data_IF_358340781178
#
_entry.id   IF_358340781178
#
_cell.length_a   1.000
_cell.length_b   1.000
_cell.length_c   1.000
_cell.angle_alpha   90.00
_cell.angle_beta   90.00
_cell.angle_gamma   90.00
#
_symmetry.space_group_name_H-M   'P 1'
#
loop_
_entity.id
_entity.type
_entity.pdbx_description
1 polymer ?
#
# COMPACT_ATOMS: atom_id res chain seq x y z
N UNK A 1 24.86 14.59 11.74
CA UNK A 1 24.77 13.18 10.80
C UNK A 1 23.64 13.90 10.01
N UNK A 2 23.71 14.66 8.79
CA UNK A 2 22.87 14.73 7.81
C UNK A 2 22.04 14.10 7.34
N UNK A 3 20.83 14.18 7.36
CA UNK A 3 19.57 13.15 6.48
C UNK A 3 19.56 13.02 5.40
N UNK A 4 20.40 13.63 4.46
CA UNK A 4 20.51 14.07 3.09
C UNK A 4 21.49 12.62 2.44
N UNK A 5 21.56 12.04 3.29
CA UNK A 5 22.58 10.36 2.36
C UNK A 5 22.46 9.27 2.77
N UNK A 6 20.99 8.67 2.46
CA UNK A 6 20.69 7.54 3.40
C UNK A 6 21.04 6.27 2.38
N UNK A 7 21.58 7.00 0.44
CA UNK A 7 21.88 6.08 -0.05
C UNK A 7 23.31 5.67 0.06
N UNK A 8 24.26 6.44 0.56
CA UNK A 8 25.60 5.55 0.91
C UNK A 8 25.41 4.90 2.08
N UNK A 9 24.64 4.85 3.23
CA UNK A 9 25.00 4.29 4.35
C UNK A 9 24.47 2.70 4.26
N UNK A 10 24.37 2.07 5.46
CA UNK A 10 24.78 0.28 5.43
C UNK A 10 23.39 -0.07 4.87
N UNK A 11 22.97 -1.39 4.56
CA UNK A 11 21.99 -1.84 4.04
C UNK A 11 21.15 -2.40 5.00
N UNK A 12 21.35 -2.29 6.06
CA UNK A 12 20.30 -2.36 6.92
C UNK A 12 19.32 -0.74 7.25
N UNK A 13 19.97 0.32 7.02
CA UNK A 13 19.46 1.37 7.13
C UNK A 13 18.45 1.60 6.44
N UNK A 14 18.79 1.64 5.09
CA UNK A 14 18.29 1.11 3.51
C UNK A 14 17.05 1.18 3.68
N UNK A 15 17.03 -0.34 3.83
CA UNK A 15 15.46 -1.29 4.24
C UNK A 15 14.70 -0.79 5.13
N UNK A 16 15.47 -0.30 6.06
CA UNK A 16 14.25 0.34 7.35
C UNK A 16 13.56 1.08 6.59
N UNK A 17 14.10 2.54 5.39
CA UNK A 17 13.91 3.24 4.94
C UNK A 17 12.85 2.87 4.02
N UNK A 18 12.87 1.73 3.51
CA UNK A 18 11.93 1.33 2.18
C UNK A 18 10.79 0.87 2.94
N UNK A 19 10.62 -0.22 4.14
CA UNK A 19 9.86 -0.19 4.66
C UNK A 19 8.72 0.61 5.62
N UNK A 20 9.73 1.67 5.61
CA UNK A 20 8.55 2.80 6.01
C UNK A 20 8.21 3.25 5.14
N UNK A 21 8.25 3.60 3.83
CA UNK A 21 7.57 4.07 2.47
C UNK A 21 6.37 3.37 2.40
N UNK A 22 6.63 1.63 2.40
CA UNK A 22 5.63 0.84 2.17
C UNK A 22 4.55 0.85 3.08
N UNK A 23 5.07 0.94 4.65
CA UNK A 23 3.89 1.19 5.58
C UNK A 23 3.24 2.23 5.66
N UNK A 24 3.67 3.53 5.10
CA UNK A 24 3.21 4.54 5.07
C UNK A 24 1.93 4.30 3.46
N UNK A 25 2.41 3.67 2.71
CA UNK A 25 1.05 3.60 2.01
C UNK A 25 0.55 2.89 2.10
N UNK A 26 0.32 1.52 2.89
CA UNK A 26 -0.65 0.69 3.34
C UNK A 26 -1.18 1.16 4.14
N UNK A 27 -0.96 1.75 5.42
CA UNK A 27 -1.89 2.74 6.03
C UNK A 27 -3.02 3.63 5.51
N UNK A 28 -2.45 4.30 4.35
CA UNK A 28 -3.20 5.24 3.63
C UNK A 28 -4.57 4.80 3.20
N UNK A 29 -4.79 3.86 2.63
CA UNK A 29 -5.83 3.67 2.18
C UNK A 29 -7.09 3.16 3.03
N UNK A 30 -6.41 3.28 4.40
CA UNK A 30 -7.67 3.27 5.41
C UNK A 30 -8.41 4.52 5.62
N UNK A 31 -7.87 5.36 5.26
CA UNK A 31 -8.91 6.78 5.16
C UNK A 31 -9.85 6.47 3.66
N UNK A 32 -9.67 5.89 2.92
CA UNK A 32 -10.60 5.95 1.76
C UNK A 32 -12.24 4.61 2.48
N UNK A 33 -12.01 3.80 3.39
CA UNK A 33 -13.42 3.50 3.93
C UNK A 33 -14.16 4.39 4.35
N UNK A 34 -14.32 5.32 5.17
CA UNK A 34 -15.18 6.23 5.39
C UNK A 34 -16.13 6.95 4.60
N UNK A 35 -15.18 7.00 3.47
CA UNK A 35 -15.49 7.80 1.95
C UNK A 35 -16.30 7.36 1.57
N UNK A 36 -16.32 5.65 1.13
CA UNK A 36 -17.28 4.73 0.33
C UNK A 36 -18.23 4.60 1.29
N UNK A 37 -18.35 4.65 2.53
CA UNK A 37 -19.69 4.18 3.24
C UNK A 37 -20.46 5.36 3.22
N UNK A 38 -20.01 6.70 3.68
CA UNK A 38 -20.91 7.94 3.12
C UNK A 38 -21.46 7.78 2.14
N UNK A 39 -21.18 7.87 0.41
CA UNK A 39 -21.52 7.86 -0.56
C UNK A 39 -21.98 6.79 -0.91
N UNK A 40 -22.01 5.31 -0.62
CA UNK A 40 -23.10 4.05 -0.54
C UNK A 40 -24.43 4.44 -0.27
N UNK A 41 -24.54 4.90 0.80
CA UNK A 41 -26.20 5.79 1.31
C UNK A 41 -26.64 6.55 -0.06
N UNK A 42 -25.86 7.38 -0.66
CA UNK A 42 -26.54 8.07 -1.69
C UNK A 42 -27.07 7.28 -2.48
N UNK A 43 -25.65 6.34 -2.92
CA UNK A 43 -25.89 5.52 -4.17
C UNK A 43 -27.11 4.44 -4.20
N UNK A 44 -27.39 4.16 -2.79
CA UNK A 44 -28.63 3.26 -2.70
C UNK A 44 -29.83 3.82 -2.88
N UNK A 45 -29.99 5.01 -2.39
CA UNK A 45 -30.88 6.05 -2.88
C UNK A 45 -31.03 6.33 -4.53
N UNK A 46 -30.35 6.48 -5.24
CA UNK A 46 -29.95 6.90 -6.40
C UNK A 46 -30.46 5.50 -7.51
N UNK A 47 -29.80 4.59 -6.68
CA UNK A 47 -30.39 2.87 -6.88
C UNK A 47 -31.74 2.82 -7.05
N UNK A 48 -32.34 3.00 -5.91
CA UNK A 48 -33.99 2.70 -5.78
C UNK A 48 -34.43 3.38 -6.67
N UNK A 49 -34.24 4.36 -7.36
CA UNK A 49 -35.16 5.65 -7.97
C UNK A 49 -34.67 5.18 -9.67
N UNK A 50 -33.91 4.06 -10.00
CA UNK A 50 -33.72 3.55 -11.58
C UNK A 50 -32.91 4.26 -12.13
N UNK A 51 -32.01 5.61 -11.35
CA UNK A 51 -31.43 5.99 -12.09
C UNK A 51 -29.89 5.78 -12.71
N UNK A 52 -29.29 4.22 -12.11
CA UNK A 52 -28.58 3.74 -12.94
C UNK A 52 -28.24 2.29 -12.24
N UNK A 53 -27.73 1.45 -12.46
CA UNK A 53 -27.09 -0.23 -11.82
C UNK A 53 -25.94 0.12 -11.13
N UNK A 54 -25.73 -0.50 -9.72
CA UNK A 54 -24.94 -0.47 -8.74
C UNK A 54 -23.54 -0.77 -9.17
N UNK A 55 -23.19 -1.92 -10.20
CA UNK A 55 -22.32 -1.97 -11.02
C UNK A 55 -21.21 -0.82 -11.47
N UNK A 56 -22.52 0.01 -12.46
CA UNK A 56 -21.82 1.11 -13.21
C UNK A 56 -21.29 2.35 -12.23
N UNK A 57 -21.78 2.20 -10.71
CA UNK A 57 -21.60 3.82 -9.98
C UNK A 57 -19.69 3.32 -8.80
N UNK A 58 -20.07 1.36 -9.33
CA UNK A 58 -18.76 1.07 -8.10
C UNK A 58 -17.55 1.03 -9.20
N UNK A 59 -17.36 0.92 -10.56
CA UNK A 59 -16.78 0.82 -11.91
C UNK A 59 -16.40 2.74 -11.87
N UNK A 60 -17.36 3.67 -11.99
CA UNK A 60 -16.74 4.95 -12.12
C UNK A 60 -16.23 5.05 -10.77
N UNK A 61 -16.07 5.12 -9.90
CA UNK A 61 -16.34 4.66 -8.22
C UNK A 61 -14.46 4.64 -8.24
N UNK A 62 -14.40 3.34 -8.52
CA UNK A 62 -13.09 2.90 -8.71
C UNK A 62 -12.15 3.30 -9.96
N UNK A 63 -12.22 3.79 -10.54
CA UNK A 63 -11.79 4.69 -11.95
C UNK A 63 -11.12 6.10 -11.25
N UNK A 64 -12.28 6.68 -10.47
CA UNK A 64 -12.04 8.27 -10.32
C UNK A 64 -11.23 7.92 -8.42
N UNK A 65 -11.36 7.18 -8.11
CA UNK A 65 -10.71 7.02 -6.98
C UNK A 65 -9.12 6.48 -6.82
N UNK A 66 -8.59 5.49 -8.22
CA UNK A 66 -7.64 5.00 -8.17
C UNK A 66 -6.58 6.24 -9.37
N UNK A 67 -7.22 7.00 -9.98
CA UNK A 67 -6.57 8.13 -10.54
C UNK A 67 -6.21 9.38 -9.55
N UNK A 68 -6.82 9.97 -8.79
CA UNK A 68 -6.76 10.68 -7.56
C UNK A 68 -5.54 9.56 -6.78
N UNK A 69 -5.90 8.51 -6.27
CA UNK A 69 -4.96 7.93 -5.50
C UNK A 69 -3.34 7.70 -6.54
N UNK A 70 -2.85 7.78 -7.55
CA UNK A 70 -2.29 7.78 -8.38
C UNK A 70 -1.45 9.60 -8.41
N UNK A 71 -2.02 10.26 -8.41
CA UNK A 71 -1.72 11.20 -8.37
C UNK A 71 -1.05 11.49 -7.06
N UNK A 72 -1.54 11.51 -5.79
CA UNK A 72 -0.80 11.74 -4.28
C UNK A 72 0.17 10.76 -4.43
N UNK A 73 0.08 9.57 -4.64
CA UNK A 73 1.31 8.80 -4.52
C UNK A 73 2.10 9.37 -5.19
N UNK A 74 2.40 9.35 -6.36
CA UNK A 74 2.97 9.85 -7.21
C UNK A 74 3.51 11.31 -6.85
N UNK A 75 3.53 12.00 -6.54
CA UNK A 75 3.56 12.64 -5.48
C UNK A 75 4.49 13.31 -4.25
N UNK A 76 3.79 12.16 -3.59
CA UNK A 76 4.78 11.78 -1.91
C UNK A 76 5.85 10.77 -2.64
N UNK A 77 6.16 10.12 -3.54
CA UNK A 77 7.70 9.22 -3.87
C UNK A 77 7.95 10.24 -4.45
N UNK A 78 7.84 11.20 -5.51
CA UNK A 78 8.60 12.40 -5.97
C UNK A 78 9.55 13.19 -5.00
N UNK A 79 8.12 13.76 -4.02
CA UNK A 79 8.78 14.01 -3.04
C UNK A 79 10.32 13.59 -2.06
N UNK A 80 10.05 12.50 -1.69
CA UNK A 80 10.48 11.46 -1.00
C UNK A 80 12.16 11.59 -1.54
N UNK A 81 12.18 11.13 -2.58
CA UNK A 81 13.65 10.36 -3.41
C UNK A 81 14.16 10.89 -3.18
N UNK A 82 14.24 12.34 -3.76
CA UNK A 82 15.37 13.49 -3.66
C UNK A 82 16.03 13.85 -2.63
N UNK A 83 15.18 13.54 -1.27
CA UNK A 83 15.69 13.29 0.25
C UNK A 83 16.32 12.33 0.49
N UNK A 84 16.41 10.62 -0.01
CA UNK A 84 16.88 9.66 0.18
C UNK A 84 18.49 9.75 -0.09
N UNK A 85 18.74 10.73 -1.41
CA UNK A 85 19.93 10.37 -1.62
C UNK A 85 20.16 9.21 -2.86
N UNK A 86 19.47 8.69 -3.21
CA UNK A 86 19.75 7.00 -3.89
C UNK A 86 19.83 7.33 -5.00
N UNK A 87 20.54 6.65 -6.27
CA UNK A 87 20.67 6.90 -7.45
C UNK A 87 18.93 6.93 -7.96
N UNK A 88 19.33 8.05 -9.50
CA UNK A 88 17.41 8.12 -9.88
C UNK A 88 17.03 6.68 -10.70
N UNK A 89 18.09 6.06 -10.96
CA UNK A 89 17.60 4.80 -11.86
C UNK A 89 16.68 3.89 -10.78
N UNK A 90 16.66 3.90 -9.42
CA UNK A 90 16.00 3.03 -8.56
C UNK A 90 14.63 3.72 -8.54
N UNK A 91 14.54 5.01 -8.78
CA UNK A 91 12.86 5.68 -8.67
C UNK A 91 11.84 5.10 -9.70
N UNK A 92 11.69 4.74 -10.97
CA UNK A 92 10.71 3.52 -11.47
C UNK A 92 10.40 2.53 -11.14
N UNK A 93 11.32 1.72 -9.83
CA UNK A 93 11.15 0.55 -9.37
C UNK A 93 10.16 0.88 -8.05
N UNK A 94 10.99 1.79 -7.62
CA UNK A 94 9.91 2.53 -6.28
C UNK A 94 9.20 2.75 -6.44
N UNK A 95 8.68 3.76 -6.91
CA UNK A 95 7.63 4.33 -7.47
C UNK A 95 6.41 2.99 -8.40
N UNK A 96 6.88 2.27 -9.27
CA UNK A 96 5.88 1.06 -9.71
C UNK A 96 5.48 -0.01 -8.50
N UNK A 97 6.51 -0.55 -7.64
CA UNK A 97 6.02 -1.45 -6.69
C UNK A 97 5.28 -0.62 -5.07
N UNK A 98 5.55 0.71 -4.96
CA UNK A 98 4.30 1.24 -4.09
C UNK A 98 3.28 1.59 -4.50
N UNK A 99 3.10 1.78 -5.68
CA UNK A 99 1.44 2.00 -6.47
C UNK A 99 1.08 0.59 -6.58
N UNK A 100 1.78 -0.48 -7.21
CA UNK A 100 0.89 -1.82 -7.02
C UNK A 100 0.36 -2.06 -5.14
N UNK A 101 1.59 -1.52 -4.56
CA UNK A 101 0.88 -2.00 -3.19
C UNK A 101 -0.33 -1.55 -2.21
N UNK A 102 -0.25 -0.04 -3.06
CA UNK A 102 -1.66 0.84 -2.51
C UNK A 102 -2.42 0.37 -3.37
N UNK A 103 -2.78 -0.19 -4.71
CA UNK A 103 -3.86 -0.76 -5.69
C UNK A 103 -4.05 -1.62 -4.55
N UNK A 104 -3.72 -2.71 -4.00
CA UNK A 104 -3.76 -4.34 -3.41
C UNK A 104 -4.73 -3.75 -2.07
N UNK A 105 -3.73 -2.75 -1.41
CA UNK A 105 -4.24 -2.52 -0.04
C UNK A 105 -5.49 -2.17 -0.61
N UNK A 106 -5.63 -0.62 -1.48
CA UNK A 106 -7.30 -0.23 -1.38
C UNK A 106 -8.19 -0.97 -1.87
N UNK A 107 -8.09 -1.68 -2.60
CA UNK A 107 -9.45 -3.33 -3.08
C UNK A 107 -9.55 -3.67 -1.87
N UNK A 108 -8.57 -4.81 -1.10
CA UNK A 108 -9.08 -5.07 0.22
C UNK A 108 -9.59 -4.25 1.36
N UNK A 109 -9.26 -2.71 1.34
CA UNK A 109 -10.35 -2.33 2.37
C UNK A 109 -11.28 -1.83 1.33
N UNK A 110 -11.68 -1.65 0.18
CA UNK A 110 -12.55 -1.94 -0.91
C UNK A 110 -13.85 -3.07 -0.06
N UNK A 111 -13.16 -3.85 -0.36
CA UNK A 111 -14.11 -5.13 0.55
C UNK A 111 -14.08 -5.09 1.37
N UNK A 112 -13.79 -4.68 2.38
CA UNK A 112 -14.04 -4.42 3.83
C UNK A 112 -15.14 -3.60 3.76
N UNK A 113 -14.78 -2.64 3.19
CA UNK A 113 -15.93 -1.39 3.14
C UNK A 113 -17.57 -1.78 2.86
N UNK A 114 -17.39 -2.79 1.84
CA UNK A 114 -18.70 -3.40 1.65
C UNK A 114 -19.18 -4.44 2.11
N UNK A 115 -18.42 -4.91 3.35
CA UNK A 115 -18.95 -6.09 4.57
C UNK A 115 -19.33 -4.77 5.85
N UNK A 116 -18.80 -4.43 5.93
CA UNK A 116 -19.09 -3.24 7.31
C UNK A 116 -20.92 -2.86 7.16
N UNK A 117 -21.01 -2.29 8.16
CA UNK A 117 -22.26 -0.85 8.40
C UNK A 117 -21.60 0.21 8.25
N UNK A 118 -20.52 0.29 9.09
CA UNK A 118 -20.62 1.62 9.87
C UNK A 118 -19.26 1.90 9.32
N UNK A 119 -18.60 3.17 8.97
CA UNK A 119 -17.34 3.37 8.76
C UNK A 119 -16.15 2.51 9.77
N UNK A 120 -16.26 2.94 11.54
CA UNK A 120 -16.04 2.97 12.51
C UNK A 120 -15.35 1.13 12.62
N UNK A 121 -16.61 0.27 12.01
CA UNK A 121 -16.81 -1.19 12.01
C UNK A 121 -15.69 -1.52 10.71
N UNK A 122 -15.64 -1.08 9.40
CA UNK A 122 -14.96 -0.85 8.50
C UNK A 122 -13.41 -0.84 9.05
N UNK A 123 -12.96 0.05 9.79
CA UNK A 123 -11.93 0.09 10.25
C UNK A 123 -11.57 -0.89 11.03
N UNK A 124 -12.01 -1.20 12.40
CA UNK A 124 -12.10 -2.26 12.89
C UNK A 124 -11.46 -3.86 12.54
N UNK A 125 -12.47 -3.78 11.53
CA UNK A 125 -12.29 -4.96 10.48
C UNK A 125 -10.63 -5.75 10.08
N UNK A 126 -10.35 -4.22 9.54
CA UNK A 126 -9.16 -4.21 8.40
C UNK A 126 -7.71 -4.60 9.22
N UNK A 127 -7.89 -3.97 10.84
CA UNK A 127 -6.66 -3.96 11.38
C UNK A 127 -6.15 -5.10 11.94
N UNK A 128 -7.07 -6.14 11.53
CA UNK A 128 -6.02 -7.60 11.65
C UNK A 128 -5.56 -8.09 10.08
N UNK A 129 -5.89 -7.70 9.17
CA UNK A 129 -5.47 -7.88 8.29
C UNK A 129 -3.81 -6.60 7.66
N UNK A 130 -4.08 -5.35 8.25
CA UNK A 130 -3.24 -4.59 7.98
C UNK A 130 -1.96 -4.92 8.67
N UNK A 131 -2.08 -5.72 10.33
CA UNK A 131 -1.11 -6.37 10.94
C UNK A 131 -0.48 -7.32 10.36
N UNK A 132 -1.50 -8.34 10.23
CA UNK A 132 -0.79 -9.58 9.24
C UNK A 132 0.43 -9.00 7.88
N UNK A 133 -0.19 -8.22 7.45
CA UNK A 133 0.93 -7.86 5.89
C UNK A 133 2.19 -6.91 6.84
N UNK A 134 2.17 -6.24 8.08
CA UNK A 134 2.92 -5.26 8.32
C UNK A 134 4.08 -6.55 9.06
N UNK A 135 3.38 -7.52 10.06
CA UNK A 135 4.14 -8.55 10.59
C UNK A 135 5.24 -9.16 9.59
N UNK A 136 4.40 -9.98 8.59
CA UNK A 136 4.85 -10.84 7.52
C UNK A 136 5.61 -10.26 6.58
N UNK A 137 6.69 -9.08 6.34
CA UNK A 137 6.17 -8.19 5.51
C UNK A 137 8.14 -8.43 5.23
N UNK A 138 8.85 -10.21 5.57
CA UNK A 138 10.25 -10.11 5.01
C UNK A 138 11.15 -9.71 5.73
N UNK A 139 11.02 -7.95 6.63
CA UNK A 139 12.39 -7.49 7.17
C UNK A 139 11.56 -7.68 8.67
N UNK A 140 10.62 -7.73 8.65
CA UNK A 140 10.33 -7.61 10.68
C UNK A 140 10.36 -9.21 10.96
N UNK A 141 10.20 -10.22 10.27
CA UNK A 141 10.05 -11.45 10.28
C UNK A 141 10.92 -11.91 9.12
N UNK A 142 11.73 -12.47 9.81
CA UNK A 142 12.24 -12.97 8.30
C UNK A 142 11.58 -14.62 8.09
N UNK A 143 12.12 -14.78 6.39
CA UNK A 143 11.38 -16.19 6.26
C UNK A 143 12.39 -17.24 6.83
N UNK A 144 13.35 -17.09 6.80
CA UNK A 144 14.25 -18.11 7.94
C UNK A 144 14.17 -18.52 9.63
N UNK A 145 13.63 -17.32 10.10
CA UNK A 145 13.43 -17.32 11.26
C UNK A 145 11.84 -17.94 11.78
N UNK A 146 10.42 -17.74 10.48
CA UNK A 146 9.49 -18.08 11.14
C UNK A 146 9.41 -19.77 10.72
N UNK A 147 8.53 -20.19 11.55
CA UNK A 147 7.96 -21.56 11.69
C UNK A 147 7.64 -21.71 10.60
N UNK A 148 7.50 -23.32 9.69
CA UNK A 148 7.12 -23.73 8.73
C UNK A 148 5.61 -23.53 8.68
N UNK A 149 4.58 -23.28 9.90
CA UNK A 149 3.29 -23.56 9.43
C UNK A 149 2.81 -21.80 9.42
N UNK A 150 3.59 -21.24 9.36
CA UNK A 150 3.44 -19.63 8.97
C UNK A 150 3.90 -19.45 7.97
N UNK A 151 4.69 -19.95 6.85
CA UNK A 151 5.48 -19.06 5.81
C UNK A 151 4.49 -19.30 4.39
N UNK A 152 3.22 -19.67 4.55
CA UNK A 152 1.93 -18.83 3.85
C UNK A 152 1.54 -17.48 4.08
N UNK A 153 1.96 -16.93 5.31
CA UNK A 153 1.23 -15.81 5.78
C UNK A 153 2.27 -14.51 4.69
N UNK A 154 3.26 -14.79 5.13
CA UNK A 154 4.61 -14.05 3.92
C UNK A 154 4.22 -14.36 3.04
N UNK A 155 3.58 -15.75 2.37
CA UNK A 155 3.47 -16.04 0.69
C UNK A 155 2.78 -15.08 0.23
N UNK A 156 1.65 -15.07 1.23
CA UNK A 156 0.14 -14.01 0.73
C UNK A 156 0.18 -12.18 0.82
N UNK A 157 1.54 -11.96 1.48
CA UNK A 157 1.78 -10.67 1.91
C UNK A 157 1.87 -9.85 0.79
N UNK A 158 1.38 -8.56 0.50
CA UNK A 158 1.84 -8.02 -0.94
C UNK A 158 2.95 -7.32 -0.47
N UNK A 159 3.37 -6.50 0.66
CA UNK A 159 4.08 -6.15 1.18
C UNK A 159 5.65 -6.99 0.98
N UNK A 160 5.42 -7.96 1.65
CA UNK A 160 6.86 -8.59 1.38
C UNK A 160 7.25 -8.66 -0.03
N UNK A 161 6.50 -8.79 -0.92
CA UNK A 161 6.92 -8.63 -2.55
C UNK A 161 7.54 -7.43 -3.02
N UNK A 162 6.90 -6.60 -2.21
CA UNK A 162 7.53 -5.14 -2.39
C UNK A 162 8.81 -4.87 -1.99
N UNK A 163 9.27 -5.23 -0.74
CA UNK A 163 10.44 -4.96 -0.17
C UNK A 163 11.17 -5.97 -0.43
N UNK A 164 11.10 -7.67 -1.74
CA UNK A 164 12.00 -8.60 -1.70
C UNK A 164 12.08 -8.30 -2.91
N UNK A 165 11.81 -6.85 -3.87
CA UNK A 165 11.93 -6.48 -5.38
C UNK A 165 12.31 -5.11 -5.53
N UNK A 166 11.69 -4.54 -4.09
CA UNK A 166 12.73 -2.71 -4.34
C UNK A 166 14.50 -3.17 -3.47
N UNK A 167 14.60 -4.36 -2.59
CA UNK A 167 15.73 -4.88 -2.38
C UNK A 167 16.82 -5.17 -3.91
N UNK A 168 16.40 -6.48 -4.17
CA UNK A 168 16.87 -6.76 -5.12
C UNK A 168 17.29 -5.80 -6.53
N UNK A 169 16.57 -4.86 -6.41
CA UNK A 169 16.58 -3.72 -7.65
C UNK A 169 17.47 -2.67 -6.86
N UNK A 170 17.77 -2.12 -5.41
CA UNK A 170 18.40 -1.47 -4.80
C UNK A 170 20.14 -2.36 -4.84
N UNK A 171 20.24 -3.65 -4.62
CA UNK A 171 21.72 -4.39 -4.73
C UNK A 171 22.33 -4.48 -5.92
N UNK A 172 21.58 -4.45 -7.04
CA UNK A 172 21.79 -4.59 -7.80
C UNK A 172 21.89 -3.10 -8.84
N UNK A 173 21.84 -2.28 -8.49
CA UNK A 173 22.17 -0.78 -9.13
C UNK A 173 22.93 0.02 -8.43
N UNK A 174 23.24 -0.93 -7.13
CA UNK A 174 24.02 0.04 -6.09
C UNK A 174 25.82 -0.88 -6.23
N UNK A 175 25.51 -1.61 -6.89
CA UNK A 175 26.47 -2.30 -7.84
C UNK A 175 27.62 -2.45 -8.76
N UNK A 176 26.91 -0.79 -9.30
CA UNK A 176 27.13 -0.51 -10.86
C UNK A 176 27.59 0.84 -10.59
#
# INVERSE_FOLDING_TARGET
>A
VTYTDIGGKGPPLQVGFFFFIFMACSIDGLKTMPKVISERTVMKMETSEALYSEWAYILAFTVISSLQALFMHTVFITLLFPVLGFPWLLFPHLWLWSMLLYFVMDSLYLMLSGIAKDATMAQVLSLPFLMMFLLYNGFTVARNTAPPFLLWAIDISPVAYAMEAITVAAATICSQ
#
